data_IF_023520421950
#
_entry.id   IF_023520421950
#
_cell.length_a   1.000
_cell.length_b   1.000
_cell.length_c   1.000
_cell.angle_alpha   90.00
_cell.angle_beta   90.00
_cell.angle_gamma   90.00
#
_symmetry.space_group_name_H-M   'P 1'
#
loop_
_entity.id
_entity.type
_entity.pdbx_description
1 polymer ?
#
# COMPACT_ATOMS: atom_id res chain seq x y z
N UNK A 1 -27.27 -56.82 29.11
CA UNK A 1 -27.50 -55.69 28.11
C UNK A 1 -28.56 -54.48 28.77
N UNK A 2 -27.96 -52.90 29.08
CA UNK A 2 -28.41 -52.15 28.56
C UNK A 2 -27.45 -51.51 29.38
N UNK A 3 -27.00 -50.48 28.63
CA UNK A 3 -26.08 -49.24 28.32
C UNK A 3 -27.11 -48.02 29.13
N UNK A 4 -25.96 -47.19 30.12
CA UNK A 4 -26.25 -45.60 29.74
C UNK A 4 -25.69 -44.55 30.38
N UNK A 5 -24.30 -44.93 29.96
CA UNK A 5 -23.54 -43.69 30.58
C UNK A 5 -23.27 -42.18 30.26
N UNK A 6 -23.42 -41.14 30.79
CA UNK A 6 -22.91 -39.56 30.24
C UNK A 6 -24.12 -39.60 29.51
N UNK A 7 -24.80 -38.89 30.89
CA UNK A 7 -26.08 -37.43 30.37
C UNK A 7 -24.76 -36.64 30.86
N UNK A 8 -23.74 -35.73 29.67
CA UNK A 8 -22.97 -34.55 30.57
C UNK A 8 -24.38 -33.61 30.52
N UNK A 9 -24.22 -33.21 31.36
CA UNK A 9 -25.21 -31.94 31.83
C UNK A 9 -24.71 -30.61 31.16
N UNK A 10 -25.33 -30.78 29.80
CA UNK A 10 -25.33 -29.57 29.00
C UNK A 10 -26.29 -28.23 29.54
N UNK A 11 -25.44 -27.64 30.89
CA UNK A 11 -26.08 -26.26 31.30
C UNK A 11 -26.47 -25.07 30.45
N UNK A 12 -27.54 -25.13 29.89
CA UNK A 12 -27.79 -24.08 28.84
C UNK A 12 -27.30 -22.89 29.24
N UNK A 13 -25.79 -22.40 28.86
CA UNK A 13 -25.59 -21.20 29.03
C UNK A 13 -26.30 -20.08 28.48
N UNK A 14 -27.41 -19.42 29.21
CA UNK A 14 -28.74 -18.20 28.80
C UNK A 14 -27.36 -17.50 27.95
N UNK A 15 -27.42 -17.93 26.78
CA UNK A 15 -26.93 -17.29 26.19
C UNK A 15 -27.33 -15.59 26.28
N UNK A 16 -26.84 -14.49 26.82
CA UNK A 16 -27.67 -13.05 27.12
C UNK A 16 -27.65 -12.60 25.84
N UNK A 17 -28.48 -12.52 25.31
CA UNK A 17 -28.75 -11.80 23.89
C UNK A 17 -28.28 -10.57 23.59
N UNK A 18 -28.44 -9.56 24.83
CA UNK A 18 -27.67 -8.66 25.16
C UNK A 18 -26.28 -8.49 24.94
N UNK A 19 -25.55 -9.20 25.57
CA UNK A 19 -23.95 -9.71 25.18
C UNK A 19 -23.57 -10.11 23.94
N UNK A 20 -24.50 -10.89 23.15
CA UNK A 20 -24.24 -11.41 21.62
C UNK A 20 -24.17 -9.76 20.67
N UNK A 21 -25.55 -9.32 20.88
CA UNK A 21 -25.27 -8.36 20.28
C UNK A 21 -24.43 -6.85 20.85
N UNK A 22 -24.23 -7.11 21.98
CA UNK A 22 -22.97 -5.94 22.33
C UNK A 22 -21.36 -6.54 21.23
N UNK A 23 -21.52 -7.47 21.39
CA UNK A 23 -20.26 -8.65 20.98
C UNK A 23 -19.98 -7.85 19.57
N UNK A 24 -21.20 -7.98 18.76
CA UNK A 24 -21.31 -7.81 17.01
C UNK A 24 -20.93 -6.33 17.00
N UNK A 25 -21.71 -5.23 18.00
CA UNK A 25 -22.00 -4.07 17.71
C UNK A 25 -20.57 -3.73 18.00
N UNK A 26 -19.88 -3.70 19.03
CA UNK A 26 -18.42 -3.81 19.44
C UNK A 26 -17.31 -4.19 18.10
N UNK A 27 -17.58 -5.25 17.76
CA UNK A 27 -16.66 -5.50 16.61
C UNK A 27 -16.76 -4.82 15.43
N UNK A 28 -17.98 -4.10 15.14
CA UNK A 28 -18.46 -3.55 13.83
C UNK A 28 -17.50 -2.13 14.14
N UNK A 29 -17.89 -1.71 15.70
CA UNK A 29 -17.41 -0.34 15.57
C UNK A 29 -16.00 -0.68 15.83
N UNK A 30 -15.54 -1.25 16.13
CA UNK A 30 -13.74 -1.84 15.63
C UNK A 30 -13.37 -1.73 14.44
N UNK A 31 -14.01 -2.37 13.38
CA UNK A 31 -14.30 -1.99 12.41
C UNK A 31 -13.70 -0.92 11.30
N UNK A 32 -15.35 -0.24 11.76
CA UNK A 32 -15.09 1.25 11.61
C UNK A 32 -13.99 2.31 12.01
N UNK A 33 -13.39 1.85 13.09
CA UNK A 33 -12.73 2.74 13.73
C UNK A 33 -11.29 2.37 12.48
N UNK A 34 -11.34 0.98 12.39
CA UNK A 34 -9.83 0.56 11.68
C UNK A 34 -9.77 0.99 10.07
N UNK A 35 -10.46 1.33 9.23
CA UNK A 35 -10.90 1.56 8.01
C UNK A 35 -10.72 3.53 8.17
N UNK A 36 -11.52 4.05 9.22
CA UNK A 36 -11.35 5.39 9.65
C UNK A 36 -9.81 5.80 9.74
N UNK A 37 -9.19 5.00 10.51
CA UNK A 37 -7.25 5.77 10.30
C UNK A 37 -6.79 5.40 9.30
N UNK A 38 -7.15 4.22 8.70
CA UNK A 38 -6.44 4.02 7.11
C UNK A 38 -6.69 4.66 6.57
N UNK A 39 -8.50 5.20 6.34
CA UNK A 39 -8.61 6.17 4.87
C UNK A 39 -8.00 7.64 5.66
N UNK A 40 -7.81 7.92 6.87
CA UNK A 40 -7.37 9.55 7.32
C UNK A 40 -6.06 9.12 6.67
N UNK A 41 -4.91 8.13 6.68
CA UNK A 41 -3.68 8.27 6.57
C UNK A 41 -3.63 8.56 5.02
N UNK A 42 -4.14 7.44 4.04
CA UNK A 42 -4.56 7.47 2.78
C UNK A 42 -4.68 9.41 2.06
N UNK A 43 -5.73 9.25 2.68
CA UNK A 43 -6.43 11.00 2.22
C UNK A 43 -4.83 11.85 2.94
N UNK A 44 -4.23 11.85 3.50
CA UNK A 44 -3.32 12.82 3.61
C UNK A 44 -2.56 13.13 2.70
N UNK A 45 -2.43 13.04 1.16
CA UNK A 45 -1.60 12.81 -0.23
C UNK A 45 -0.30 12.07 0.14
N UNK A 46 -0.06 12.66 -1.02
CA UNK A 46 1.78 12.29 -0.65
C UNK A 46 2.58 13.12 0.18
N UNK A 47 2.99 12.57 0.64
CA UNK A 47 3.85 13.49 1.62
C UNK A 47 5.44 14.15 0.85
N UNK A 48 6.03 15.24 1.32
CA UNK A 48 6.84 15.75 0.82
C UNK A 48 8.05 14.68 0.89
N UNK A 49 8.41 14.03 1.97
CA UNK A 49 9.38 12.96 2.23
C UNK A 49 8.78 12.04 0.50
N UNK A 50 7.48 11.58 0.39
CA UNK A 50 7.44 10.30 -1.15
C UNK A 50 7.81 10.95 -2.02
N UNK A 51 7.41 12.55 -2.27
CA UNK A 51 7.73 12.93 -3.38
C UNK A 51 9.40 12.98 -3.91
N UNK A 52 9.95 13.67 -2.81
CA UNK A 52 11.52 13.38 -3.03
C UNK A 52 12.12 11.98 -3.06
N UNK A 53 11.42 10.62 -2.09
CA UNK A 53 11.96 10.06 -2.36
C UNK A 53 11.58 9.53 -4.24
N UNK A 54 10.89 9.65 -5.06
CA UNK A 54 10.51 9.24 -6.23
C UNK A 54 11.44 10.11 -7.50
N UNK A 55 11.33 11.20 -7.18
CA UNK A 55 12.64 12.78 -7.46
C UNK A 55 14.06 11.77 -7.28
N UNK A 56 14.40 11.63 -6.49
CA UNK A 56 15.64 10.49 -6.31
C UNK A 56 15.51 9.41 -7.07
N UNK A 57 14.37 8.63 -6.89
CA UNK A 57 14.32 7.54 -7.71
C UNK A 57 14.60 7.67 -9.35
N UNK A 58 13.87 8.94 -10.07
CA UNK A 58 13.94 9.31 -11.78
C UNK A 58 15.73 10.00 -11.73
N UNK A 59 15.67 10.17 -11.09
CA UNK A 59 17.56 10.84 -10.86
C UNK A 59 18.36 10.24 -11.25
N UNK A 60 18.34 8.51 -10.20
CA UNK A 60 18.86 7.43 -10.18
C UNK A 60 18.37 6.82 -11.60
N UNK A 61 17.52 6.65 -12.44
CA UNK A 61 17.23 6.23 -13.78
C UNK A 61 17.97 6.86 -14.19
N UNK A 62 17.70 7.86 -14.13
CA UNK A 62 18.68 8.60 -15.51
C UNK A 62 20.21 8.84 -15.34
N UNK A 63 20.59 8.60 -14.01
CA UNK A 63 22.51 8.56 -14.23
C UNK A 63 22.56 6.97 -14.85
N UNK A 64 21.95 6.09 -14.40
CA UNK A 64 22.30 4.31 -14.69
C UNK A 64 22.10 4.48 -16.04
N UNK A 65 21.62 5.78 -17.29
CA UNK A 65 22.07 5.80 -18.38
C UNK A 65 23.46 6.35 -19.04
N UNK A 66 23.93 6.70 -18.17
CA UNK A 66 25.49 6.90 -18.16
C UNK A 66 26.50 5.65 -18.33
N UNK A 67 25.83 4.38 -17.81
CA UNK A 67 26.47 3.39 -17.86
C UNK A 67 27.33 3.06 -19.37
N UNK A 68 28.92 2.92 -19.22
CA UNK A 68 29.36 2.63 -20.72
C UNK A 68 29.00 1.52 -20.81
N UNK A 69 28.70 -0.24 -20.06
CA UNK A 69 28.41 -1.18 -20.48
C UNK A 69 27.27 -1.27 -21.04
N UNK A 70 26.37 -0.63 -21.26
CA UNK A 70 25.00 -0.72 -21.39
C UNK A 70 24.58 -0.82 -22.75
N UNK A 71 24.36 -1.81 -23.43
CA UNK A 71 24.19 -2.14 -24.94
C UNK A 71 22.93 -1.43 -25.58
N UNK A 72 22.70 -1.03 -26.89
CA UNK A 72 22.01 0.24 -27.20
C UNK A 72 20.46 -0.49 -26.99
N UNK A 73 19.80 -1.56 -27.36
CA UNK A 73 18.96 -2.15 -26.90
C UNK A 73 18.36 -1.88 -25.19
N UNK A 74 19.40 -2.20 -24.20
CA UNK A 74 19.01 -1.98 -22.83
C UNK A 74 18.98 -0.30 -22.38
N UNK A 75 20.16 0.79 -23.56
CA UNK A 75 19.84 1.90 -23.25
C UNK A 75 18.06 2.32 -23.79
N UNK A 76 17.68 2.05 -24.92
CA UNK A 76 16.18 2.33 -25.56
C UNK A 76 15.51 1.85 -24.46
N UNK A 77 15.84 0.22 -23.69
CA UNK A 77 14.66 -0.39 -23.25
C UNK A 77 14.32 0.84 -21.66
N UNK A 78 15.62 1.06 -20.98
CA UNK A 78 16.10 1.90 -20.01
C UNK A 78 15.47 3.77 -20.16
N UNK A 79 15.39 4.23 -21.07
CA UNK A 79 15.11 5.42 -21.79
C UNK A 79 13.38 5.49 -21.34
N UNK A 80 13.03 4.12 -21.71
CA UNK A 80 11.17 4.51 -21.73
C UNK A 80 10.81 4.23 -20.18
N UNK A 81 11.74 3.68 -19.72
CA UNK A 81 11.42 3.17 -18.21
C UNK A 81 11.02 4.78 -17.21
N UNK A 82 12.69 5.31 -17.33
CA UNK A 82 12.83 6.23 -16.81
C UNK A 82 11.55 7.58 -17.44
N UNK A 83 11.66 7.63 -18.21
CA UNK A 83 10.67 8.27 -19.02
C UNK A 83 9.26 8.09 -18.50
N UNK A 84 8.78 6.81 -18.55
CA UNK A 84 7.54 6.42 -17.76
C UNK A 84 7.38 6.87 -16.67
N UNK A 85 8.48 6.84 -15.69
CA UNK A 85 8.77 7.47 -14.08
C UNK A 85 8.71 8.79 -14.18
N UNK A 86 8.87 9.43 -15.11
CA UNK A 86 9.09 10.94 -15.07
C UNK A 86 7.50 11.35 -15.29
N UNK A 87 7.07 10.72 -16.12
CA UNK A 87 5.59 10.64 -16.91
C UNK A 87 4.66 10.84 -15.55
N UNK A 88 4.70 9.80 -15.27
CA UNK A 88 3.80 9.69 -13.51
C UNK A 88 4.18 10.10 -12.41
N UNK A 89 5.24 10.76 -12.14
CA UNK A 89 5.56 11.46 -11.12
C UNK A 89 4.89 12.62 -11.50
N UNK A 90 5.12 13.31 -12.92
CA UNK A 90 3.76 14.17 -13.15
C UNK A 90 2.24 14.42 -13.15
N UNK A 91 2.08 13.51 -13.38
CA UNK A 91 0.76 13.02 -13.33
C UNK A 91 0.23 12.89 -11.66
N UNK A 92 1.38 12.49 -11.00
CA UNK A 92 1.07 12.49 -9.49
C UNK A 92 0.58 14.20 -8.44
N UNK A 93 1.70 14.42 -9.08
CA UNK A 93 2.64 15.53 -8.41
C UNK A 93 2.41 17.02 -8.70
N UNK A 94 1.57 16.77 -10.05
CA UNK A 94 1.28 18.02 -11.12
C UNK A 94 2.18 19.08 -11.35
N UNK A 95 3.92 18.95 -11.66
CA UNK A 95 5.02 19.15 -12.18
C UNK A 95 6.12 18.54 -12.58
N UNK A 96 6.66 18.71 -12.93
CA UNK A 96 7.93 17.83 -13.85
C UNK A 96 8.64 17.56 -12.54
N UNK A 97 9.53 16.89 -12.43
CA UNK A 97 10.67 16.41 -11.79
C UNK A 97 12.14 17.36 -12.30
N UNK A 98 13.20 17.73 -10.71
CA UNK A 98 14.12 18.27 -11.61
C UNK A 98 15.21 17.90 -12.62
N UNK A 99 14.88 16.40 -12.65
CA UNK A 99 15.71 15.81 -13.43
C UNK A 99 14.54 14.57 -14.26
N UNK A 100 14.68 15.26 -16.17
CA UNK A 100 13.64 14.79 -16.66
C UNK A 100 14.46 14.45 -18.16
N UNK A 101 15.86 14.35 -18.33
CA UNK A 101 16.75 13.54 -19.28
C UNK A 101 18.35 13.22 -18.91
N UNK A 102 18.57 12.30 -19.44
CA UNK A 102 19.90 11.39 -19.36
C UNK A 102 20.88 12.61 -19.16
N UNK A 103 21.77 12.99 -18.09
CA UNK A 103 23.11 13.53 -18.31
C UNK A 103 23.79 13.57 -19.54
N UNK A 104 24.04 14.91 -19.69
CA UNK A 104 24.54 15.26 -21.12
C UNK A 104 26.14 14.98 -20.84
N UNK A 105 26.66 13.91 -21.75
CA UNK A 105 27.75 13.51 -21.44
C UNK A 105 28.94 14.54 -22.44
#
# INVERSE_FOLDING_TARGET
MKDVSSSRDATPRRANKLGCLGLIVGAIAFIVVVYAIIIYFISQGATPEDEAGEERGIAQCWQSMAAPEMTDRERHTTEERCQEMTEQFELKYGHPPSVTQPPSS
#
